data_IF_668199618568
#
_entry.id   IF_668199618568
#
_cell.length_a   1.000
_cell.length_b   1.000
_cell.length_c   1.000
_cell.angle_alpha   90.00
_cell.angle_beta   90.00
_cell.angle_gamma   90.00
#
_symmetry.space_group_name_H-M   'P 1'
#
loop_
_entity.id
_entity.type
_entity.pdbx_description
1 polymer ?
#
# COMPACT_ATOMS: atom_id res chain seq x y z
N UNK A 1 -32.34 -48.45 -10.93
CA UNK A 1 -33.01 -48.62 -11.98
C UNK A 1 -32.26 -47.77 -13.15
N UNK A 2 -31.39 -46.45 -13.03
CA UNK A 2 -30.24 -46.06 -13.99
C UNK A 2 -28.80 -46.74 -13.95
N UNK A 3 -28.34 -47.69 -12.93
CA UNK A 3 -26.92 -48.23 -13.11
C UNK A 3 -27.53 -49.35 -13.70
N UNK A 4 -28.64 -50.49 -13.37
CA UNK A 4 -28.85 -51.61 -14.67
C UNK A 4 -28.56 -51.53 -15.75
N UNK A 5 -29.56 -50.11 -15.94
CA UNK A 5 -29.66 -49.65 -17.20
C UNK A 5 -28.18 -49.71 -18.40
N UNK A 6 -27.64 -49.03 -17.74
CA UNK A 6 -26.45 -49.18 -18.46
C UNK A 6 -25.20 -49.94 -18.27
N UNK A 7 -25.57 -51.15 -17.02
CA UNK A 7 -24.56 -52.22 -17.25
C UNK A 7 -25.02 -52.73 -18.38
N UNK A 8 -26.78 -53.41 -18.80
CA UNK A 8 -27.13 -54.20 -20.00
C UNK A 8 -26.83 -53.90 -21.07
N UNK A 9 -26.80 -52.29 -20.94
CA UNK A 9 -26.59 -51.46 -22.61
C UNK A 9 -25.02 -51.61 -23.22
N UNK A 10 -24.57 -51.13 -22.32
CA UNK A 10 -22.74 -50.56 -22.48
C UNK A 10 -22.15 -51.85 -21.94
N UNK A 11 -22.07 -52.80 -21.08
CA UNK A 11 -21.33 -53.86 -20.50
C UNK A 11 -20.30 -53.28 -19.47
N UNK A 12 -20.70 -52.52 -19.25
CA UNK A 12 -19.57 -51.44 -18.09
C UNK A 12 -20.22 -51.95 -16.55
N UNK A 13 -19.34 -52.58 -15.87
CA UNK A 13 -18.88 -52.77 -14.38
C UNK A 13 -19.87 -51.62 -13.68
N UNK A 14 -20.90 -51.83 -12.41
CA UNK A 14 -21.46 -51.07 -11.24
C UNK A 14 -20.40 -50.27 -10.90
N UNK A 15 -19.29 -50.28 -11.10
CA UNK A 15 -18.04 -49.20 -9.89
C UNK A 15 -17.51 -48.44 -10.98
N UNK A 16 -17.56 -48.65 -12.58
CA UNK A 16 -17.39 -47.67 -13.40
C UNK A 16 -18.14 -46.87 -13.50
N UNK A 17 -19.42 -47.07 -13.71
CA UNK A 17 -20.60 -46.49 -13.64
C UNK A 17 -20.84 -45.45 -12.81
N UNK A 18 -20.90 -45.91 -11.77
CA UNK A 18 -20.91 -44.41 -10.40
C UNK A 18 -19.04 -43.81 -10.60
N UNK A 19 -18.47 -44.59 -11.24
CA UNK A 19 -17.06 -43.51 -11.15
C UNK A 19 -17.63 -42.62 -12.22
N UNK A 20 -17.76 -42.46 -13.10
CA UNK A 20 -18.39 -41.81 -13.86
C UNK A 20 -19.63 -40.91 -13.77
N UNK A 21 -20.50 -40.85 -12.66
CA UNK A 21 -21.55 -40.72 -12.38
C UNK A 21 -20.94 -39.49 -11.67
N UNK A 22 -20.10 -40.03 -10.38
CA UNK A 22 -19.46 -39.38 -9.75
C UNK A 22 -18.59 -38.37 -10.13
N UNK A 23 -18.00 -38.59 -11.58
CA UNK A 23 -17.29 -37.57 -12.08
C UNK A 23 -17.95 -36.56 -13.18
N UNK A 24 -19.06 -36.81 -13.54
CA UNK A 24 -19.92 -35.65 -14.29
C UNK A 24 -20.47 -35.08 -12.97
N UNK A 25 -20.89 -36.06 -11.87
CA UNK A 25 -21.43 -34.71 -10.86
C UNK A 25 -20.00 -33.73 -9.53
N UNK A 26 -19.14 -34.07 -10.37
CA UNK A 26 -17.65 -33.20 -10.10
C UNK A 26 -17.92 -32.07 -10.69
N UNK A 27 -18.20 -32.35 -12.28
CA UNK A 27 -17.83 -31.24 -13.30
C UNK A 27 -19.22 -30.81 -13.15
N UNK A 28 -20.18 -30.81 -12.28
CA UNK A 28 -21.59 -30.13 -11.96
C UNK A 28 -22.57 -30.21 -13.24
N UNK A 29 -22.48 -31.08 -14.39
CA UNK A 29 -23.46 -31.75 -14.91
C UNK A 29 -24.66 -32.53 -14.91
N UNK A 30 -24.21 -33.28 -13.54
CA UNK A 30 -25.60 -33.54 -13.12
C UNK A 30 -25.32 -33.07 -11.89
N UNK A 31 -26.37 -32.65 -10.70
CA UNK A 31 -26.98 -32.75 -9.25
C UNK A 31 -27.37 -34.02 -8.93
N UNK A 32 -26.80 -34.45 -7.23
CA UNK A 32 -27.40 -35.20 -6.41
C UNK A 32 -28.63 -34.74 -5.59
N UNK A 33 -29.57 -35.19 -5.54
CA UNK A 33 -30.83 -34.61 -4.63
C UNK A 33 -31.30 -35.93 -3.66
N UNK A 34 -31.29 -35.58 -2.32
CA UNK A 34 -31.81 -36.63 -1.41
C UNK A 34 -32.50 -35.92 -0.14
N UNK A 35 -34.25 -36.66 0.02
CA UNK A 35 -35.04 -36.14 0.28
C UNK A 35 -35.37 -34.33 0.10
N UNK A 36 -35.14 -34.23 -1.20
CA UNK A 36 -35.58 -32.55 -2.20
C UNK A 36 -34.12 -31.90 -1.89
N UNK A 37 -33.55 -32.10 -1.27
CA UNK A 37 -32.30 -30.82 -1.08
C UNK A 37 -31.18 -31.67 -2.08
N UNK A 38 -30.09 -30.89 -2.06
CA UNK A 38 -29.26 -30.84 -2.88
C UNK A 38 -28.07 -31.43 -2.43
N UNK A 39 -26.97 -32.29 -2.54
CA UNK A 39 -26.14 -32.64 -2.04
C UNK A 39 -24.49 -32.21 -2.71
N UNK A 40 -23.98 -32.19 -2.53
CA UNK A 40 -21.96 -32.33 -2.86
C UNK A 40 -22.02 -33.64 -3.40
N UNK A 41 -21.29 -34.05 -4.27
CA UNK A 41 -21.01 -35.30 -4.91
C UNK A 41 -20.15 -35.77 -4.04
N UNK A 42 -19.08 -34.88 -3.20
CA UNK A 42 -18.58 -35.67 -2.00
C UNK A 42 -19.09 -36.43 -0.80
N UNK A 43 -19.87 -35.74 -0.48
CA UNK A 43 -20.92 -36.45 0.60
C UNK A 43 -21.74 -37.52 0.13
N UNK A 44 -22.40 -36.94 -1.04
CA UNK A 44 -23.40 -38.40 -1.34
C UNK A 44 -22.43 -39.95 -1.88
N UNK A 45 -21.30 -39.57 -2.26
CA UNK A 45 -20.28 -40.81 -2.13
C UNK A 45 -19.67 -41.18 -1.03
N UNK A 46 -19.97 -40.31 0.48
CA UNK A 46 -19.65 -41.03 1.03
C UNK A 46 -20.47 -41.39 2.03
N UNK A 47 -22.04 -41.20 1.79
CA UNK A 47 -23.04 -41.92 2.15
C UNK A 47 -23.54 -43.01 1.84
N UNK A 48 -22.69 -43.11 0.21
CA UNK A 48 -22.87 -44.66 -0.88
C UNK A 48 -22.04 -45.30 0.19
N UNK A 49 -21.13 -44.79 0.10
CA UNK A 49 -20.13 -45.71 1.15
C UNK A 49 -20.12 -46.38 2.23
N UNK A 50 -20.89 -45.53 2.98
CA UNK A 50 -20.69 -46.04 4.70
C UNK A 50 -22.02 -46.46 5.20
N UNK A 51 -23.22 -46.50 4.10
CA UNK A 51 -24.54 -47.32 4.95
C UNK A 51 -24.50 -48.60 3.98
N UNK A 52 -24.48 -49.69 4.82
CA UNK A 52 -24.89 -50.85 4.13
C UNK A 52 -27.22 -50.61 4.11
N UNK A 53 -27.15 -50.07 5.06
CA UNK A 53 -29.15 -49.41 5.23
C UNK A 53 -29.01 -48.65 4.48
N UNK A 54 -28.72 -47.62 3.68
CA UNK A 54 -28.86 -46.41 3.16
C UNK A 54 -30.34 -46.87 2.34
N UNK A 55 -31.88 -46.16 3.19
CA UNK A 55 -32.79 -46.49 2.69
C UNK A 55 -33.86 -45.21 1.61
N UNK A 56 -32.67 -43.90 1.93
CA UNK A 56 -32.90 -42.84 1.01
C UNK A 56 -33.11 -43.12 -0.22
N UNK A 57 -32.98 -42.55 -1.43
CA UNK A 57 -32.90 -42.88 -2.55
C UNK A 57 -32.34 -41.53 -3.08
N UNK A 58 -31.14 -41.53 -3.84
CA UNK A 58 -29.95 -40.52 -4.62
C UNK A 58 -30.51 -40.49 -5.85
N UNK A 59 -31.23 -39.00 -6.16
CA UNK A 59 -31.84 -38.96 -7.55
C UNK A 59 -30.26 -38.13 -8.08
N UNK A 60 -30.39 -38.63 -9.59
CA UNK A 60 -29.23 -37.94 -10.22
C UNK A 60 -30.43 -36.91 -11.61
N UNK A 61 -30.20 -35.98 -11.14
CA UNK A 61 -30.83 -34.82 -11.58
C UNK A 61 -30.08 -34.04 -12.74
N UNK A 62 -30.68 -33.93 -14.02
CA UNK A 62 -30.01 -32.52 -14.63
C UNK A 62 -29.88 -31.52 -13.82
N UNK A 63 -28.85 -30.57 -14.37
CA UNK A 63 -28.56 -28.99 -13.40
C UNK A 63 -29.48 -27.80 -14.02
N UNK A 64 -30.39 -27.32 -12.99
CA UNK A 64 -31.05 -26.52 -13.49
C UNK A 64 -30.35 -25.48 -14.88
N UNK A 65 -31.17 -25.37 -15.37
CA UNK A 65 -30.93 -23.80 -16.71
C UNK A 65 -31.75 -23.09 -17.05
N UNK A 66 -30.25 -21.49 -16.85
CA UNK A 66 -31.31 -20.54 -16.96
C UNK A 66 -31.58 -20.10 -18.47
N UNK A 67 -32.93 -19.46 -19.20
CA UNK A 67 -33.19 -18.90 -20.11
C UNK A 67 -32.18 -18.64 -21.28
N UNK A 68 -32.34 -19.02 -22.92
CA UNK A 68 -31.51 -18.62 -23.25
C UNK A 68 -30.82 -16.63 -23.31
N UNK A 69 -31.65 -15.60 -23.25
CA UNK A 69 -31.77 -14.54 -22.80
C UNK A 69 -30.89 -14.12 -21.94
N UNK A 70 -30.74 -14.72 -20.41
CA UNK A 70 -30.22 -14.53 -19.39
C UNK A 70 -28.72 -15.19 -19.44
N UNK A 71 -28.82 -16.59 -19.88
CA UNK A 71 -27.18 -17.12 -20.76
C UNK A 71 -26.45 -15.98 -21.63
N UNK A 72 -27.03 -15.63 -22.41
CA UNK A 72 -26.41 -14.83 -23.65
C UNK A 72 -26.38 -13.32 -22.88
N UNK A 73 -26.65 -12.83 -22.09
CA UNK A 73 -26.58 -11.60 -21.56
C UNK A 73 -25.58 -11.59 -20.22
N UNK A 74 -25.65 -12.60 -19.38
CA UNK A 74 -24.62 -13.10 -18.72
C UNK A 74 -22.98 -13.25 -19.42
N UNK A 75 -23.26 -14.29 -20.22
CA UNK A 75 -22.20 -14.58 -21.37
C UNK A 75 -21.38 -13.33 -21.81
N UNK A 76 -22.68 -12.14 -22.46
CA UNK A 76 -21.70 -11.05 -22.99
C UNK A 76 -21.09 -10.18 -21.97
N UNK A 77 -22.01 -10.46 -20.50
CA UNK A 77 -21.32 -9.78 -19.59
C UNK A 77 -19.57 -10.03 -18.90
N UNK A 78 -19.72 -10.99 -19.36
CA UNK A 78 -18.12 -11.72 -18.85
C UNK A 78 -16.90 -11.75 -19.85
N UNK A 79 -17.62 -11.24 -21.16
CA UNK A 79 -16.94 -11.32 -22.30
C UNK A 79 -16.15 -9.40 -22.49
N UNK A 80 -16.95 -8.99 -21.41
CA UNK A 80 -16.67 -7.57 -21.65
C UNK A 80 -15.89 -7.26 -19.98
N UNK A 81 -16.25 -8.12 -19.02
CA UNK A 81 -15.01 -8.39 -17.77
C UNK A 81 -13.59 -9.21 -18.23
N UNK A 82 -13.23 -10.31 -18.83
CA UNK A 82 -12.62 -11.01 -18.87
C UNK A 82 -11.48 -10.06 -20.07
N UNK A 83 -12.36 -9.40 -21.00
CA UNK A 83 -11.41 -9.11 -22.38
C UNK A 83 -11.26 -10.13 -23.47
N UNK A 84 -11.76 -11.90 -22.79
CA UNK A 84 -11.46 -12.37 -23.69
C UNK A 84 -12.50 -12.19 -24.78
N UNK A 85 -11.69 -12.71 -26.38
CA UNK A 85 -12.02 -12.28 -27.47
C UNK A 85 -13.36 -13.52 -28.18
N UNK A 86 -12.78 -14.86 -27.51
CA UNK A 86 -13.69 -15.77 -28.25
C UNK A 86 -13.69 -16.91 -26.99
N UNK A 87 -15.04 -16.90 -27.20
CA UNK A 87 -15.50 -18.04 -26.14
C UNK A 87 -16.88 -18.92 -26.61
N UNK A 88 -17.18 -18.94 -27.95
CA UNK A 88 -18.01 -19.31 -28.95
C UNK A 88 -18.74 -20.94 -28.92
N UNK A 89 -18.46 -21.55 -28.05
CA UNK A 89 -18.74 -22.87 -27.68
C UNK A 89 -18.55 -23.38 -26.04
N UNK A 90 -19.24 -22.16 -25.66
CA UNK A 90 -19.71 -22.61 -23.93
C UNK A 90 -20.84 -22.96 -23.69
N UNK A 91 -21.25 -23.76 -23.05
CA UNK A 91 -22.11 -24.17 -22.22
C UNK A 91 -22.55 -23.12 -20.82
N UNK A 92 -23.79 -23.72 -20.59
CA UNK A 92 -23.98 -23.02 -19.08
C UNK A 92 -23.05 -23.22 -17.96
N UNK A 93 -22.68 -24.83 -17.84
CA UNK A 93 -21.83 -25.34 -16.86
C UNK A 93 -20.86 -24.34 -17.12
N UNK A 94 -19.76 -24.36 -18.42
CA UNK A 94 -18.49 -23.95 -18.07
C UNK A 94 -18.59 -22.55 -18.44
N UNK A 95 -19.67 -21.49 -18.76
CA UNK A 95 -19.65 -20.26 -18.07
C UNK A 95 -20.11 -20.10 -16.28
N UNK A 96 -20.78 -21.12 -15.85
CA UNK A 96 -20.69 -20.72 -14.62
C UNK A 96 -19.29 -21.35 -13.66
N UNK A 97 -18.24 -21.94 -14.27
CA UNK A 97 -17.21 -22.34 -14.04
C UNK A 97 -16.23 -20.99 -13.98
N UNK A 98 -16.27 -20.59 -15.12
CA UNK A 98 -15.47 -19.32 -15.86
C UNK A 98 -15.99 -18.21 -14.69
N UNK A 99 -17.27 -17.32 -14.61
CA UNK A 99 -17.75 -16.90 -13.81
C UNK A 99 -17.15 -17.01 -12.40
N UNK A 100 -17.28 -18.29 -11.77
CA UNK A 100 -16.71 -18.13 -10.11
C UNK A 100 -15.13 -17.98 -10.38
N UNK A 101 -14.37 -18.21 -11.00
CA UNK A 101 -12.84 -18.50 -11.66
C UNK A 101 -12.80 -16.80 -11.13
N UNK A 102 -13.34 -16.15 -12.17
CA UNK A 102 -13.37 -14.48 -12.05
C UNK A 102 -13.95 -13.94 -10.77
N UNK A 103 -15.05 -14.42 -10.19
CA UNK A 103 -15.25 -13.67 -8.73
C UNK A 103 -13.98 -14.14 -8.06
N UNK A 104 -13.49 -15.08 -8.02
CA UNK A 104 -12.10 -15.32 -7.02
C UNK A 104 -10.90 -14.75 -6.96
N UNK A 105 -10.70 -14.67 -8.76
CA UNK A 105 -9.47 -13.73 -9.00
C UNK A 105 -10.19 -12.08 -8.17
N UNK A 106 -11.13 -11.75 -8.41
CA UNK A 106 -11.59 -10.07 -7.91
C UNK A 106 -11.53 -10.63 -6.07
N UNK A 107 -11.79 -11.71 -5.76
CA UNK A 107 -12.06 -11.92 -3.88
C UNK A 107 -10.51 -11.80 -3.61
N UNK A 108 -9.16 -12.23 -4.76
CA UNK A 108 -8.02 -12.24 -4.26
C UNK A 108 -7.32 -10.84 -4.47
N UNK A 109 -7.51 -10.38 -5.59
CA UNK A 109 -7.34 -9.00 -5.87
C UNK A 109 -7.81 -7.63 -4.21
N UNK A 110 -9.11 -7.91 -4.04
CA UNK A 110 -8.78 -6.90 -3.20
C UNK A 110 -8.78 -7.48 -2.21
N UNK A 111 -8.52 -8.75 -1.69
CA UNK A 111 -8.16 -9.03 -0.16
C UNK A 111 -6.46 -8.30 -0.06
N UNK A 112 -5.87 -8.40 -1.47
CA UNK A 112 -4.11 -8.32 -1.30
C UNK A 112 -4.17 -6.20 -1.46
N UNK A 113 -5.21 -6.02 -1.53
CA UNK A 113 -5.57 -4.53 -1.65
C UNK A 113 -5.71 -3.88 -0.04
N UNK A 114 -6.55 -4.58 0.22
CA UNK A 114 -7.07 -4.23 1.94
C UNK A 114 -6.13 -3.68 2.51
N UNK A 115 -4.82 -4.28 3.04
CA UNK A 115 -3.78 -3.96 4.08
C UNK A 115 -3.51 -2.96 3.99
N UNK A 116 -2.65 -2.40 2.68
CA UNK A 116 -2.39 -1.01 2.14
C UNK A 116 -4.00 0.18 2.23
N UNK A 117 -4.82 -0.21 1.82
CA UNK A 117 -6.09 0.51 1.71
C UNK A 117 -6.39 0.62 3.41
N UNK A 118 -6.07 0.10 4.14
CA UNK A 118 -6.48 1.16 5.66
C UNK A 118 -5.33 1.64 5.96
N UNK A 119 -4.07 1.57 5.92
CA UNK A 119 -3.25 3.09 5.45
C UNK A 119 -3.32 4.35 5.42
N UNK A 120 -3.15 5.36 6.07
CA UNK A 120 -3.59 6.81 5.85
C UNK A 120 -3.06 6.85 4.51
N UNK A 121 -4.01 7.95 3.84
CA UNK A 121 -3.73 8.28 2.18
C UNK A 121 -3.81 7.82 1.14
N UNK A 122 -4.15 6.34 1.70
CA UNK A 122 -3.77 5.32 0.81
C UNK A 122 -5.48 5.45 0.26
N UNK A 123 -6.06 5.34 -1.28
CA UNK A 123 -7.61 5.18 -1.58
C UNK A 123 -7.92 3.55 -1.66
N UNK A 124 -9.41 3.49 -2.20
CA UNK A 124 -10.07 2.75 -2.13
C UNK A 124 -10.67 2.03 -1.09
N UNK A 125 -10.14 2.08 0.30
CA UNK A 125 -10.76 1.82 1.57
C UNK A 125 -12.36 1.12 1.46
N UNK A 126 -13.12 2.05 1.36
CA UNK A 126 -14.79 1.93 1.23
C UNK A 126 -15.34 1.05 -0.02
N UNK A 127 -14.54 1.06 -1.47
CA UNK A 127 -14.66 0.80 -2.67
C UNK A 127 -14.39 -1.28 -2.41
N UNK A 128 -13.00 -1.03 -1.64
CA UNK A 128 -12.43 -3.01 -1.44
C UNK A 128 -13.74 -3.15 -0.27
N UNK A 129 -13.81 -2.44 0.67
CA UNK A 129 -14.93 -2.98 1.50
C UNK A 129 -16.36 -3.37 0.95
N UNK A 130 -17.14 -2.73 -0.04
CA UNK A 130 -17.94 -2.55 -0.70
C UNK A 130 -17.91 -3.94 -1.88
N UNK A 131 -16.91 -4.07 -2.32
CA UNK A 131 -16.29 -4.60 -3.63
C UNK A 131 -16.40 -6.18 -3.01
N UNK A 132 -15.80 -6.28 -1.70
CA UNK A 132 -15.70 -7.56 -0.98
C UNK A 132 -17.11 -8.58 -0.40
N UNK A 133 -18.08 -7.17 -0.15
CA UNK A 133 -19.68 -7.83 0.61
C UNK A 133 -20.07 -7.78 -0.53
N UNK A 134 -20.29 -7.24 -1.90
CA UNK A 134 -20.73 -7.59 -2.64
C UNK A 134 -20.44 -9.30 -3.24
N UNK A 135 -18.98 -9.41 -3.32
CA UNK A 135 -18.37 -10.46 -3.88
C UNK A 135 -18.99 -11.50 -2.84
N UNK A 136 -18.66 -11.51 -2.09
CA UNK A 136 -19.34 -12.43 -1.15
C UNK A 136 -20.71 -13.09 -0.99
N UNK A 137 -21.77 -11.99 -1.61
CA UNK A 137 -22.87 -12.30 -2.02
C UNK A 137 -23.09 -12.98 -2.84
N UNK A 138 -22.70 -13.21 -4.36
CA UNK A 138 -22.75 -13.68 -5.26
C UNK A 138 -22.06 -14.92 -5.44
N UNK A 139 -20.70 -15.16 -4.25
CA UNK A 139 -20.09 -16.32 -3.93
C UNK A 139 -20.73 -17.29 -3.40
N UNK A 140 -21.50 -17.17 -3.00
CA UNK A 140 -22.15 -18.19 -2.04
C UNK A 140 -23.49 -19.01 -3.04
N UNK A 141 -23.50 -18.47 -3.99
CA UNK A 141 -24.13 -19.88 -5.31
C UNK A 141 -23.00 -20.57 -5.38
N UNK A 142 -23.70 -22.33 -5.09
CA UNK A 142 -23.24 -23.23 -5.68
C UNK A 142 -22.83 -23.85 -7.00
N UNK A 143 -23.69 -23.61 -7.85
CA UNK A 143 -24.33 -24.33 -8.91
C UNK A 143 -24.01 -23.15 -10.08
N UNK A 144 -24.17 -23.44 -11.41
CA UNK A 144 -23.80 -22.62 -12.74
C UNK A 144 -25.48 -21.67 -12.99
N UNK A 145 -26.55 -22.40 -12.70
CA UNK A 145 -27.85 -21.67 -12.98
C UNK A 145 -28.00 -20.03 -11.95
N UNK A 146 -27.65 -20.41 -10.61
CA UNK A 146 -27.92 -19.39 -9.75
C UNK A 146 -26.24 -18.40 -10.02
N UNK A 147 -25.47 -18.97 -10.15
CA UNK A 147 -23.84 -17.73 -10.76
C UNK A 147 -24.29 -17.40 -11.69
N UNK A 148 -25.63 -17.30 -13.11
CA UNK A 148 -25.78 -17.07 -14.15
C UNK A 148 -27.22 -15.94 -13.56
N UNK A 149 -27.64 -16.58 -12.86
CA UNK A 149 -28.98 -15.71 -12.79
C UNK A 149 -28.54 -14.23 -11.73
N UNK A 150 -27.01 -14.56 -10.96
CA UNK A 150 -26.76 -13.99 -10.33
C UNK A 150 -26.17 -12.74 -10.88
N UNK A 151 -25.21 -12.96 -11.97
CA UNK A 151 -24.52 -12.30 -13.10
C UNK A 151 -25.67 -11.59 -13.84
N UNK A 152 -26.29 -12.04 -14.17
CA UNK A 152 -27.57 -11.30 -15.10
C UNK A 152 -28.72 -10.43 -14.63
N UNK A 153 -28.81 -10.74 -12.64
CA UNK A 153 -29.59 -9.74 -12.15
C UNK A 153 -28.73 -8.47 -11.39
N UNK A 154 -27.37 -8.66 -11.83
CA UNK A 154 -26.69 -7.63 -10.90
C UNK A 154 -25.62 -7.12 -11.80
N UNK A 155 -25.93 -7.56 -13.27
CA UNK A 155 -24.98 -6.71 -14.06
C UNK A 155 -24.53 -5.39 -14.23
N UNK A 156 -25.31 -4.55 -13.41
CA UNK A 156 -24.94 -3.07 -13.39
C UNK A 156 -23.57 -2.72 -12.09
N UNK A 157 -23.83 -3.64 -10.75
CA UNK A 157 -23.41 -3.69 -10.03
C UNK A 157 -22.21 -4.42 -10.43
N UNK A 158 -22.17 -5.32 -11.03
CA UNK A 158 -20.94 -5.96 -11.46
C UNK A 158 -19.80 -4.97 -12.38
N UNK A 159 -20.91 -4.61 -13.69
CA UNK A 159 -20.11 -3.60 -14.48
C UNK A 159 -19.19 -2.47 -13.39
N UNK A 160 -19.86 -1.93 -12.49
CA UNK A 160 -19.18 -0.67 -11.45
C UNK A 160 -18.21 -1.90 -10.61
N UNK A 161 -17.70 -3.03 -10.43
CA UNK A 161 -17.04 -3.77 -9.81
C UNK A 161 -15.96 -3.81 -10.48
N UNK A 162 -16.35 -4.12 -11.69
CA UNK A 162 -14.95 -4.31 -12.71
C UNK A 162 -14.40 -3.10 -12.82
N UNK A 163 -14.58 -1.88 -13.22
CA UNK A 163 -14.32 -0.36 -13.60
C UNK A 163 -13.44 0.11 -12.06
N UNK A 164 -14.21 -0.46 -10.94
CA UNK A 164 -13.13 -0.30 -9.40
C UNK A 164 -11.92 -1.31 -9.54
N UNK A 165 -12.06 -2.36 -9.80
CA UNK A 165 -11.29 -3.30 -9.84
C UNK A 165 -10.58 -2.52 -10.52
N UNK A 166 -10.34 -2.63 -11.94
CA UNK A 166 -9.81 -1.64 -12.80
C UNK A 166 -8.75 -0.91 -12.35
N UNK A 167 -9.38 0.39 -11.70
CA UNK A 167 -8.68 1.18 -11.15
C UNK A 167 -7.52 0.97 -9.78
N UNK A 168 -8.30 0.40 -9.10
CA UNK A 168 -7.43 -0.38 -7.90
C UNK A 168 -6.17 -1.18 -8.29
N UNK A 169 -6.63 -2.37 -9.12
CA UNK A 169 -5.73 -2.87 -9.80
C UNK A 169 -4.08 -2.13 -10.30
N UNK A 170 -4.52 -1.15 -11.12
CA UNK A 170 -4.05 -0.05 -11.58
C UNK A 170 -2.77 0.76 -10.57
N UNK A 171 -3.87 1.08 -10.00
CA UNK A 171 -3.14 2.02 -8.77
C UNK A 171 -2.35 1.24 -7.71
N UNK A 172 -2.27 -0.13 -7.73
CA UNK A 172 -1.62 -0.77 -6.28
C UNK A 172 -0.63 -1.78 -6.92
N UNK A 173 -0.61 -1.91 -8.46
CA UNK A 173 0.17 -2.66 -9.32
C UNK A 173 1.37 -1.50 -9.44
N UNK A 174 0.64 -0.49 -10.06
CA UNK A 174 1.59 0.24 -11.09
C UNK A 174 2.34 1.25 -9.92
N UNK A 175 1.42 2.45 -9.57
CA UNK A 175 1.61 3.55 -8.55
C UNK A 175 1.72 3.32 -7.63
N UNK A 176 1.72 2.27 -6.53
CA UNK A 176 1.72 2.22 -4.92
C UNK A 176 2.70 2.20 -4.48
N UNK A 177 4.26 2.36 -5.11
CA UNK A 177 5.68 2.38 -5.14
C UNK A 177 5.74 4.06 -4.78
N UNK A 178 4.87 4.79 -5.76
CA UNK A 178 5.26 6.26 -6.01
C UNK A 178 4.31 6.95 -4.68
N UNK A 179 3.44 6.00 -4.53
CA UNK A 179 2.29 7.11 -3.70
C UNK A 179 2.89 6.45 -2.17
N UNK A 180 3.79 5.67 -2.12
CA UNK A 180 4.16 5.84 -0.53
C UNK A 180 5.10 6.86 -0.38
N UNK A 181 6.16 7.08 -1.87
CA UNK A 181 7.01 8.20 -1.85
C UNK A 181 6.58 9.49 -1.78
N UNK A 182 5.60 9.70 -2.08
CA UNK A 182 4.23 10.64 -2.50
C UNK A 182 4.01 11.32 -0.92
N UNK A 183 3.65 10.26 0.15
CA UNK A 183 3.25 10.51 0.53
C UNK A 183 3.99 10.93 2.00
N UNK A 184 5.65 10.34 1.73
CA UNK A 184 6.83 10.56 2.93
C UNK A 184 7.26 12.14 1.98
N UNK A 185 6.88 12.66 1.04
CA UNK A 185 7.52 13.70 0.45
C UNK A 185 6.94 14.59 0.97
N UNK A 186 5.33 14.86 1.19
CA UNK A 186 4.10 15.67 1.75
C UNK A 186 4.84 15.78 2.98
N UNK A 187 5.08 14.59 4.01
CA UNK A 187 5.66 14.43 5.50
C UNK A 187 6.78 15.58 5.28
N UNK A 188 7.71 15.49 4.23
CA UNK A 188 9.32 16.09 4.78
C UNK A 188 8.68 17.39 4.48
N UNK A 189 8.37 17.48 3.32
CA UNK A 189 8.24 18.90 2.69
C UNK A 189 7.56 20.08 3.89
N UNK A 190 6.78 19.67 4.84
CA UNK A 190 5.83 19.91 6.08
C UNK A 190 6.20 20.77 6.90
N UNK A 191 7.60 20.15 6.75
CA UNK A 191 8.78 20.64 7.99
C UNK A 191 9.43 22.54 7.17
N UNK A 192 9.01 22.34 6.16
CA UNK A 192 9.53 24.06 5.65
C UNK A 192 8.14 24.87 5.31
N UNK A 193 7.28 24.64 5.48
CA UNK A 193 5.47 25.09 5.23
C UNK A 193 5.67 26.52 5.34
N UNK A 194 6.29 27.31 6.27
CA UNK A 194 6.84 28.53 6.48
C UNK A 194 7.12 29.20 5.29
N UNK A 195 8.46 29.28 4.51
CA UNK A 195 9.24 29.14 4.00
C UNK A 195 8.32 29.00 2.01
N UNK A 196 7.91 27.85 2.01
CA UNK A 196 6.81 26.70 0.88
C UNK A 196 5.94 28.57 0.87
N UNK A 197 4.85 28.42 1.63
CA UNK A 197 3.83 29.43 1.79
C UNK A 197 3.94 30.93 1.39
N UNK A 198 5.40 31.68 1.47
CA UNK A 198 6.33 32.59 0.84
C UNK A 198 6.24 32.47 -0.58
N UNK A 199 5.94 31.77 -1.25
CA UNK A 199 5.97 31.24 -2.55
C UNK A 199 4.04 31.30 -3.12
N UNK A 200 4.08 31.45 -3.72
CA UNK A 200 2.50 31.67 -4.25
C UNK A 200 2.42 30.52 -4.78
N UNK A 201 3.24 30.11 -6.01
CA UNK A 201 3.23 28.71 -6.81
C UNK A 201 3.75 27.36 -5.70
N UNK A 202 4.31 27.36 -5.11
CA UNK A 202 5.00 26.50 -4.51
C UNK A 202 3.49 26.28 -3.62
N UNK A 203 3.18 26.81 -2.85
CA UNK A 203 2.12 26.86 -1.88
C UNK A 203 1.18 26.03 -2.78
N UNK A 204 0.72 27.02 -3.66
CA UNK A 204 -0.13 26.83 -4.72
C UNK A 204 -0.34 24.83 -4.69
N UNK A 205 0.72 24.31 -5.49
CA UNK A 205 1.47 23.37 -5.70
C UNK A 205 1.61 21.84 -4.33
N UNK A 206 1.81 22.56 -3.79
CA UNK A 206 1.91 21.49 -2.13
C UNK A 206 0.24 21.70 -1.76
N UNK A 207 -0.46 22.19 -1.57
CA UNK A 207 -1.97 22.34 -1.52
C UNK A 207 -2.36 21.39 -2.44
N UNK A 208 -2.60 21.38 -3.26
CA UNK A 208 -3.08 20.69 -4.26
C UNK A 208 -2.37 19.10 -4.21
N UNK A 209 -1.07 18.94 -3.83
CA UNK A 209 -0.73 17.93 -3.52
C UNK A 209 -1.69 17.08 -2.44
N UNK A 210 -1.54 17.70 -1.00
CA UNK A 210 -2.96 17.62 -0.24
C UNK A 210 -3.99 17.26 -0.57
N UNK A 211 -4.50 17.98 -1.27
CA UNK A 211 -6.43 17.84 -2.04
C UNK A 211 -5.79 16.19 -2.85
N UNK A 212 -4.69 16.01 -3.39
CA UNK A 212 -5.06 14.72 -4.31
C UNK A 212 -4.65 13.40 -3.09
N UNK A 213 -4.11 13.85 -2.34
CA UNK A 213 -3.73 12.51 -1.51
C UNK A 213 -4.76 12.45 -0.48
N UNK A 214 -5.76 13.57 0.08
CA UNK A 214 -7.35 13.46 0.44
C UNK A 214 -8.15 12.88 0.00
N UNK A 215 -8.38 12.42 -1.17
CA UNK A 215 -9.18 12.28 -2.41
C UNK A 215 -9.24 10.43 -2.13
N UNK A 216 -10.42 10.18 -1.84
CA UNK A 216 -10.99 9.18 -1.66
C UNK A 216 -10.79 8.30 -3.22
N UNK A 217 -10.86 8.85 -4.61
CA UNK A 217 -10.67 8.19 -5.52
C UNK A 217 -9.98 9.19 -6.49
N UNK A 218 -8.23 9.19 -5.70
CA UNK A 218 -7.19 9.96 -6.95
C UNK A 218 -6.71 9.23 -8.15
N UNK A 219 -7.44 8.29 -8.94
CA UNK A 219 -6.99 7.75 -9.80
C UNK A 219 -6.32 8.64 -11.15
N UNK A 220 -7.23 9.09 -11.42
CA UNK A 220 -7.28 10.51 -12.85
C UNK A 220 -6.25 11.04 -12.24
N UNK A 221 -6.14 12.04 -11.00
CA UNK A 221 -4.92 12.82 -10.74
C UNK A 221 -3.57 11.93 -10.67
N UNK A 222 -3.22 10.60 -10.60
CA UNK A 222 -1.71 10.35 -10.33
C UNK A 222 -0.73 11.09 -11.18
N UNK A 223 -1.11 11.52 -12.76
CA UNK A 223 -0.38 11.87 -13.43
C UNK A 223 -0.08 13.37 -13.07
N UNK A 224 -0.86 13.95 -12.54
CA UNK A 224 -0.99 15.20 -12.42
C UNK A 224 0.29 15.26 -11.04
N UNK A 225 0.40 14.47 -9.94
CA UNK A 225 0.73 14.24 -8.58
C UNK A 225 2.00 13.96 -9.09
N UNK A 226 2.47 12.99 -9.96
CA UNK A 226 3.74 13.00 -10.36
C UNK A 226 4.90 14.62 -10.41
N UNK A 227 3.92 15.21 -11.45
CA UNK A 227 4.31 16.75 -11.92
C UNK A 227 4.72 17.84 -10.87
N UNK A 228 3.50 17.48 -10.09
CA UNK A 228 3.17 18.41 -9.04
C UNK A 228 4.70 18.15 -7.70
N UNK A 229 5.16 16.84 -7.32
CA UNK A 229 5.79 16.67 -6.29
C UNK A 229 7.19 16.71 -6.97
N UNK A 230 7.47 16.74 -8.21
CA UNK A 230 8.79 17.16 -8.68
C UNK A 230 8.58 18.61 -8.56
N UNK A 231 7.62 19.57 -8.95
CA UNK A 231 8.38 20.87 -8.91
C UNK A 231 8.23 21.31 -7.29
N UNK A 232 7.79 20.91 -6.27
CA UNK A 232 7.49 21.27 -5.25
C UNK A 232 9.20 20.70 -4.53
N UNK A 233 9.42 19.25 -4.95
CA UNK A 233 10.54 19.06 -4.37
C UNK A 233 12.11 19.40 -5.10
N UNK A 234 11.75 20.43 -6.07
CA UNK A 234 12.64 21.16 -6.71
C UNK A 234 12.84 22.35 -5.69
N UNK A 235 11.73 22.76 -5.51
CA UNK A 235 11.61 24.45 -4.80
C UNK A 235 12.31 24.11 -2.97
N UNK A 236 11.86 22.82 -2.56
CA UNK A 236 12.56 22.76 -1.53
C UNK A 236 13.63 22.23 -0.82
N UNK A 237 14.18 21.20 -2.11
CA UNK A 237 15.53 21.43 -2.12
C UNK A 237 16.56 22.60 -2.16
N UNK A 238 16.17 23.15 -2.64
CA UNK A 238 16.99 24.93 -2.76
C UNK A 238 16.53 25.54 -1.38
N UNK A 239 15.78 25.36 -0.66
CA UNK A 239 15.50 26.35 0.23
C UNK A 239 16.06 25.40 1.68
N UNK A 240 16.01 23.88 1.31
CA UNK A 240 17.21 22.83 2.18
C UNK A 240 18.67 23.51 2.37
N UNK A 241 19.13 23.37 0.66
CA UNK A 241 20.47 24.11 0.62
C UNK A 241 20.70 25.27 1.20
N UNK A 242 19.60 26.31 0.76
CA UNK A 242 19.67 27.65 1.47
C UNK A 242 20.13 27.60 2.93
N UNK A 243 18.88 26.89 3.58
CA UNK A 243 19.08 27.31 5.26
C UNK A 243 20.48 25.90 5.73
N UNK A 244 21.00 25.25 4.83
CA UNK A 244 21.91 24.52 5.01
C UNK A 244 23.22 25.52 5.18
N UNK A 245 23.26 26.28 4.04
CA UNK A 245 24.35 27.19 3.21
C UNK A 245 24.75 27.97 4.50
N UNK A 246 23.32 28.79 5.09
CA UNK A 246 23.29 30.06 6.02
C UNK A 246 23.50 29.44 7.46
N UNK A 247 23.13 28.39 8.25
CA UNK A 247 23.58 27.02 9.20
C UNK A 247 25.21 26.89 9.33
N UNK A 248 25.67 27.13 7.78
CA UNK A 248 27.18 26.89 7.63
C UNK A 248 27.78 28.15 8.27
N UNK A 249 27.05 29.28 7.22
CA UNK A 249 27.89 30.85 7.69
C UNK A 249 27.82 30.83 8.97
N UNK A 250 26.61 30.69 9.67
CA UNK A 250 26.68 31.34 11.46
C UNK A 250 27.63 30.28 12.38
N UNK A 251 27.63 29.20 12.02
CA UNK A 251 28.32 28.12 12.39
C UNK A 251 29.95 28.17 12.70
N UNK A 252 30.51 28.54 11.36
CA UNK A 252 31.85 29.01 10.98
C UNK A 252 31.87 30.77 11.71
N UNK A 253 31.05 31.70 11.55
CA UNK A 253 31.50 32.78 12.40
C UNK A 253 30.94 32.86 13.97
N UNK A 254 30.42 31.90 14.62
CA UNK A 254 30.55 31.00 15.54
C UNK A 254 31.66 30.73 16.15
N UNK A 255 32.48 29.77 15.56
CA UNK A 255 33.74 28.96 15.90
C UNK A 255 34.97 30.01 15.47
N UNK A 256 34.86 31.27 14.53
CA UNK A 256 35.89 32.84 14.63
C UNK A 256 36.06 32.73 15.99
N UNK A 257 34.52 33.15 16.46
CA UNK A 257 34.42 34.07 17.56
C UNK A 257 34.88 33.22 19.20
N UNK A 258 34.93 31.87 18.72
CA UNK A 258 35.50 30.90 19.87
C UNK A 258 36.86 30.64 20.09
N UNK A 259 37.55 31.11 18.76
CA UNK A 259 38.42 30.96 18.33
C UNK A 259 39.79 31.88 18.61
N UNK A 260 39.10 33.43 18.71
CA UNK A 260 39.32 34.54 19.15
C UNK A 260 39.41 34.54 20.64
N UNK A 261 38.23 34.46 21.25
CA UNK A 261 37.95 33.98 22.82
C UNK A 261 39.21 33.33 23.92
N UNK A 262 38.99 32.13 23.45
CA UNK A 262 40.84 31.11 23.47
C UNK A 262 41.82 31.35 23.06
N UNK A 263 42.11 32.04 21.86
CA UNK A 263 43.21 32.89 21.67
C UNK A 263 43.61 34.12 22.89
N UNK A 264 42.41 34.89 23.64
CA UNK A 264 42.49 35.76 24.48
C UNK A 264 42.69 34.90 25.84
N UNK A 265 41.75 33.62 26.14
CA UNK A 265 41.72 33.33 27.65
C UNK A 265 43.81 32.69 27.69
N UNK A 266 43.55 32.53 26.58
CA UNK A 266 45.13 31.84 26.70
C UNK A 266 46.39 32.75 26.51
N UNK A 267 45.90 33.72 26.45
CA UNK A 267 46.70 35.03 26.37
C UNK A 267 47.23 35.57 28.08
N UNK A 268 45.92 35.56 28.19
CA UNK A 268 45.44 36.36 29.53
C UNK A 268 46.36 35.27 30.91
N UNK A 269 46.33 34.04 30.55
CA UNK A 269 47.12 33.41 31.56
C UNK A 269 48.41 32.88 31.00
N UNK A 270 48.94 33.42 30.18
CA UNK A 270 50.31 32.96 29.62
C UNK A 270 50.82 31.13 29.29
N UNK A 271 49.69 30.74 28.46
CA UNK A 271 49.54 29.24 28.51
C UNK A 271 50.58 29.34 27.77
N UNK A 272 51.48 28.03 27.96
CA UNK A 272 52.30 27.31 27.03
C UNK A 272 52.15 26.90 25.61
N UNK A 273 53.33 27.22 24.84
CA UNK A 273 53.32 27.11 23.00
C UNK A 273 52.27 25.71 22.86
N UNK A 274 52.46 24.62 23.82
CA UNK A 274 51.89 23.74 23.47
C UNK A 274 50.39 23.28 23.37
N UNK A 275 50.12 23.51 24.59
CA UNK A 275 48.45 24.05 25.39
C UNK A 275 47.74 25.21 24.00
N UNK A 276 48.79 25.83 23.56
CA UNK A 276 47.78 26.96 22.81
C UNK A 276 47.67 26.04 21.18
N UNK A 277 48.68 25.82 20.80
CA UNK A 277 48.89 25.14 19.95
C UNK A 277 47.93 23.47 19.47
N UNK A 278 47.69 23.16 20.74
CA UNK A 278 46.77 21.96 20.90
C UNK A 278 45.23 22.47 20.53
N UNK A 279 45.02 23.68 21.00
CA UNK A 279 43.41 23.74 21.21
C UNK A 279 43.38 25.05 19.93
N UNK A 280 44.29 25.41 19.95
CA UNK A 280 43.62 26.45 18.57
C UNK A 280 43.81 25.77 17.28
N UNK A 281 44.53 24.25 17.06
CA UNK A 281 44.46 23.27 15.94
C UNK A 281 43.22 22.44 16.40
N UNK A 282 42.77 22.54 17.38
CA UNK A 282 41.44 21.42 17.15
C UNK A 282 40.08 22.57 17.14
N UNK A 283 40.08 23.78 17.00
CA UNK A 283 38.96 24.26 17.22
C UNK A 283 39.12 24.39 15.58
N UNK A 284 40.40 25.04 14.69
CA UNK A 284 40.11 25.13 13.48
C UNK A 284 40.27 23.67 13.03
N UNK A 285 40.26 22.44 13.31
CA UNK A 285 39.92 21.00 12.51
C UNK A 285 38.45 21.51 12.43
N UNK A 286 37.66 21.29 13.51
CA UNK A 286 35.89 21.38 13.22
C UNK A 286 35.87 22.47 12.48
N UNK A 287 36.34 23.78 11.98
CA UNK A 287 35.84 24.44 11.42
C UNK A 287 36.18 23.95 10.00
N UNK A 288 37.26 23.32 10.00
CA UNK A 288 37.27 22.45 8.75
C UNK A 288 35.84 21.51 8.61
N UNK A 289 35.64 21.17 9.11
CA UNK A 289 34.76 19.71 9.32
C UNK A 289 33.22 20.43 9.44
N UNK A 290 33.00 21.70 9.30
CA UNK A 290 31.92 22.17 8.74
C UNK A 290 32.35 22.71 7.59
N UNK A 291 32.88 23.34 7.51
CA UNK A 291 32.97 23.49 5.58
C UNK A 291 32.32 22.42 4.99
N UNK A 292 32.73 21.43 4.96
CA UNK A 292 32.75 20.69 4.62
C UNK A 292 31.04 19.61 4.78
N UNK A 293 30.82 20.11 5.97
CA UNK A 293 28.83 19.58 6.44
C UNK A 293 28.04 19.31 4.97
N UNK A 294 27.43 18.87 4.49
CA UNK A 294 26.13 18.79 3.98
C UNK A 294 25.03 18.87 4.19
N UNK A 295 24.26 18.73 6.10
CA UNK A 295 23.41 19.00 6.37
C UNK A 295 23.40 19.94 7.34
N UNK A 296 22.31 20.23 7.93
CA UNK A 296 22.16 21.25 9.51
C UNK A 296 22.40 19.81 10.06
N UNK A 297 22.23 18.57 10.55
CA UNK A 297 22.27 18.34 11.69
C UNK A 297 24.11 18.08 11.64
N UNK A 298 24.52 17.47 10.48
CA UNK A 298 26.52 17.49 10.37
C UNK A 298 26.74 19.03 11.13
N UNK A 299 26.36 20.35 10.83
CA UNK A 299 26.72 21.59 11.05
C UNK A 299 26.49 21.40 12.40
N UNK A 300 25.56 21.35 13.18
CA UNK A 300 25.58 21.57 14.57
C UNK A 300 25.88 20.39 15.63
N UNK A 301 26.62 18.80 14.65
CA UNK A 301 27.55 18.29 15.55
C UNK A 301 28.82 18.76 15.81
N UNK A 302 29.07 19.38 14.35
CA UNK A 302 30.51 20.22 14.59
C UNK A 302 30.58 21.29 15.82
N UNK A 303 29.82 21.96 15.67
CA UNK A 303 29.32 23.05 17.12
C UNK A 303 29.63 22.17 18.69
N UNK A 304 28.85 21.53 18.55
CA UNK A 304 28.45 20.91 19.84
C UNK A 304 29.91 19.61 20.16
N UNK A 305 30.50 19.56 19.20
CA UNK A 305 32.22 19.24 19.36
C UNK A 305 32.95 20.75 19.29
N UNK A 306 32.95 21.39 19.15
CA UNK A 306 33.46 22.77 19.19
C UNK A 306 33.25 23.45 21.07
N UNK A 307 31.90 23.09 21.27
CA UNK A 307 31.30 23.73 22.67
C UNK A 307 32.58 22.96 23.49
N UNK A 308 32.26 21.30 23.61
CA UNK A 308 32.81 20.71 24.18
C UNK A 308 34.28 20.76 24.56
N UNK A 309 34.97 21.27 23.17
CA UNK A 309 36.10 21.34 23.33
C UNK A 309 36.78 22.85 24.20
N UNK A 310 35.67 23.79 23.89
CA UNK A 310 36.19 24.76 24.46
C UNK A 310 35.93 25.13 25.49
N UNK A 311 35.24 24.15 26.89
CA UNK A 311 34.43 23.66 27.94
C UNK A 311 35.94 22.94 28.58
N UNK A 312 36.31 21.96 28.00
CA UNK A 312 36.70 20.60 28.64
C UNK A 312 38.21 21.23 29.10
N UNK A 313 39.24 21.91 27.39
CA UNK A 313 40.24 22.14 27.19
C UNK A 313 41.01 23.07 28.74
N UNK A 314 40.02 23.76 28.89
CA UNK A 314 40.34 25.35 30.43
C UNK A 314 40.38 23.96 31.81
N UNK A 315 39.48 22.72 31.63
CA UNK A 315 39.96 21.89 32.80
C UNK A 315 40.90 21.37 33.04
N UNK A 316 41.47 20.67 31.97
CA UNK A 316 42.29 19.85 32.08
C UNK A 316 43.85 20.74 32.10
N UNK A 317 43.85 22.32 31.79
CA UNK A 317 45.11 22.51 31.70
C UNK A 317 45.75 23.79 32.83
N UNK A 318 44.49 23.86 34.41
CA UNK A 318 44.67 24.63 35.15
C UNK A 318 43.87 25.96 35.49
N UNK A 319 42.76 26.02 34.47
CA UNK A 319 41.67 26.86 34.96
C UNK A 319 40.76 26.91 35.92
N UNK A 320 40.56 27.44 36.92
CA UNK A 320 39.06 27.64 38.10
C UNK A 320 38.19 28.37 37.26
N UNK A 321 37.51 27.85 36.73
CA UNK A 321 36.29 28.74 36.23
C UNK A 321 35.19 29.83 37.35
N UNK A 322 34.90 30.76 37.05
CA UNK A 322 33.32 30.97 37.75
C UNK A 322 32.06 30.56 36.25
N UNK A 323 31.55 29.91 37.22
CA UNK A 323 30.81 28.93 36.60
C UNK A 323 29.50 29.44 35.47
N UNK A 324 29.74 28.84 34.60
CA UNK A 324 28.61 28.63 33.29
C UNK A 324 27.40 28.90 33.36
N UNK A 325 26.87 28.54 34.17
CA UNK A 325 25.38 29.31 34.56
C UNK A 325 25.19 30.61 34.60
N UNK A 326 26.24 31.73 33.99
CA UNK A 326 25.76 32.98 34.24
C UNK A 326 25.59 33.82 33.25
N UNK A 327 26.20 33.34 32.40
CA UNK A 327 26.37 34.05 30.94
C UNK A 327 25.69 33.36 29.41
N UNK A 328 24.78 32.96 29.69
CA UNK A 328 23.88 32.24 28.57
C UNK A 328 22.02 32.01 29.20
N UNK A 329 21.42 33.07 28.59
CA UNK A 329 20.18 33.01 28.93
C UNK A 329 19.96 32.99 27.19
N UNK A 330 19.94 31.67 26.70
CA UNK A 330 18.76 31.68 25.25
C UNK A 330 17.63 31.70 25.14
N UNK A 331 17.13 33.09 25.25
CA UNK A 331 15.63 33.21 24.78
C UNK A 331 15.16 32.37 23.95
N UNK A 332 14.62 31.49 23.78
CA UNK A 332 13.87 30.73 23.44
C UNK A 332 12.76 31.75 22.52
N UNK A 333 12.72 32.73 22.01
CA UNK A 333 11.57 33.16 21.12
C UNK A 333 10.69 32.19 20.51
N UNK A 334 10.07 30.86 21.02
CA UNK A 334 9.07 30.63 20.13
C UNK A 334 8.08 31.55 19.63
N UNK A 335 8.06 31.62 18.84
CA UNK A 335 7.59 33.13 17.85
C UNK A 335 5.67 31.95 17.47
N UNK A 336 4.98 32.48 18.44
CA UNK A 336 3.51 31.57 18.30
C UNK A 336 2.87 32.98 17.50
N UNK A 337 2.23 32.93 16.80
CA UNK A 337 1.87 34.00 15.73
C UNK A 337 0.87 33.14 14.35
#
# INVERSE_FOLDING_TARGET
>A
EFVPYVEETYSLSEFKILQYIFWIAQDFKIQFRINNKNLEPFKVKNLLLKSIEFSEQVLIIAPETVDDSAFQDARSLYLKISGEKNFDDCDQYELGCFLAKKIRSWQNSFQSYKPSAQKKYFPGKKEIGKGLSFIKSISTKQDSFSLISAFYDNSAQILKLYEQEKNLSEFYTKHHAFWTTLIKSVEDFSENLLELNKNNEASADFDRLKQILSSPAPYDMISEAYKLVERVKKFNDVLVKEKTDQCRIDALSALDQMIENMKSLLDTHNAGMDLRNRALYSLRQIKTRVEKAESINAVNLCLNDAEYMFDVLPENGFFTKPSIFDRIRIIHKTSSG
#
